data_IF_551899116019
#
_entry.id   IF_551899116019
#
_cell.length_a   1.000
_cell.length_b   1.000
_cell.length_c   1.000
_cell.angle_alpha   90.00
_cell.angle_beta   90.00
_cell.angle_gamma   90.00
#
_symmetry.space_group_name_H-M   'P 1'
#
loop_
_entity.id
_entity.type
_entity.pdbx_description
1 polymer ?
#
# COMPACT_ATOMS: atom_id res chain seq x y z
N UNK A 1 20.69 0.56 -17.96
CA UNK A 1 19.81 1.02 -17.76
C UNK A 1 19.82 2.00 -16.35
N UNK A 2 20.28 3.46 -16.99
CA UNK A 2 20.23 4.41 -15.17
C UNK A 2 19.13 3.88 -14.72
N UNK A 3 19.04 3.42 -13.89
CA UNK A 3 18.16 3.79 -12.27
C UNK A 3 18.09 5.09 -12.03
N UNK A 4 16.83 5.65 -12.55
CA UNK A 4 16.40 7.07 -12.42
C UNK A 4 16.50 7.53 -10.86
N UNK A 5 16.72 8.23 -10.10
CA UNK A 5 17.00 8.64 -8.81
C UNK A 5 15.37 8.20 -8.77
N UNK A 6 15.02 7.74 -7.32
CA UNK A 6 13.48 7.50 -6.82
C UNK A 6 13.45 9.64 -6.22
N UNK A 7 12.03 9.53 -6.66
CA UNK A 7 11.33 11.28 -6.45
C UNK A 7 10.21 10.96 -5.40
N UNK A 8 10.19 11.99 -4.38
CA UNK A 8 8.56 12.27 -3.54
C UNK A 8 7.66 12.60 -4.58
N UNK A 9 6.62 11.66 -4.72
CA UNK A 9 5.38 12.03 -5.48
C UNK A 9 4.70 13.53 -5.06
N UNK A 10 4.52 14.45 -6.41
CA UNK A 10 3.74 15.37 -5.81
C UNK A 10 2.39 15.29 -4.65
N UNK A 11 2.33 16.65 -3.64
CA UNK A 11 1.23 16.58 -2.76
C UNK A 11 0.64 16.70 -3.55
N UNK A 12 -1.04 16.22 -2.78
CA UNK A 12 -2.39 16.85 -3.36
C UNK A 12 -3.21 17.41 -1.97
N UNK A 13 -3.27 19.00 -2.39
CA UNK A 13 -4.06 19.55 -1.57
C UNK A 13 -5.10 19.91 -0.98
N UNK A 14 -5.87 19.64 -0.03
CA UNK A 14 -6.81 19.82 0.64
C UNK A 14 -7.80 20.60 0.15
N UNK A 15 -9.45 20.56 -0.04
CA UNK A 15 -9.79 19.48 1.07
C UNK A 15 -10.05 18.26 1.06
N UNK A 16 -9.76 17.26 1.65
CA UNK A 16 -9.74 15.57 1.26
C UNK A 16 -11.47 15.31 0.26
N UNK A 17 -11.44 14.92 -0.71
CA UNK A 17 -12.93 14.78 -1.33
C UNK A 17 -12.84 13.27 -1.95
N UNK A 18 -13.63 12.69 -1.54
CA UNK A 18 -14.12 11.21 -2.61
C UNK A 18 -15.32 11.83 -2.46
N UNK A 19 -15.46 11.62 -4.28
CA UNK A 19 -17.08 11.43 -4.91
C UNK A 19 -17.49 10.49 -5.45
N UNK A 20 -18.94 10.49 -5.51
CA UNK A 20 -19.45 9.10 -5.76
C UNK A 20 -18.71 8.80 -7.18
N UNK A 21 -19.10 7.08 -7.60
CA UNK A 21 -18.79 6.93 -9.19
C UNK A 21 -19.50 5.80 -9.56
N UNK A 22 -19.64 4.69 -10.87
CA UNK A 22 -20.19 3.92 -11.67
C UNK A 22 -18.88 2.98 -11.24
N UNK A 23 -19.21 1.70 -9.74
CA UNK A 23 -18.50 0.99 -9.58
C UNK A 23 -18.72 -0.11 -11.03
N UNK A 24 -17.42 -0.21 -11.53
CA UNK A 24 -17.44 -1.80 -12.14
C UNK A 24 -16.77 -2.88 -11.18
N UNK A 25 -17.34 -4.10 -11.25
CA UNK A 25 -17.23 -5.58 -10.30
C UNK A 25 -17.24 -6.90 -10.65
N UNK A 26 -16.07 -7.34 -10.68
CA UNK A 26 -15.87 -8.49 -11.44
C UNK A 26 -16.98 -9.82 -10.59
N UNK A 27 -17.42 -10.74 -11.77
CA UNK A 27 -18.30 -11.68 -10.70
C UNK A 27 -17.47 -11.89 -9.92
N UNK A 28 -18.02 -12.85 -8.81
CA UNK A 28 -17.20 -13.35 -7.55
C UNK A 28 -16.41 -14.25 -7.55
N UNK A 29 -16.57 -15.18 -8.49
CA UNK A 29 -15.65 -16.27 -9.06
C UNK A 29 -14.47 -15.71 -10.01
N UNK A 30 -14.40 -14.53 -10.22
CA UNK A 30 -13.53 -13.70 -11.03
C UNK A 30 -12.53 -12.96 -10.18
N UNK A 31 -12.64 -12.65 -9.45
CA UNK A 31 -12.38 -12.05 -7.97
C UNK A 31 -11.20 -12.64 -7.31
N UNK A 32 -10.01 -12.18 -7.44
CA UNK A 32 -8.61 -13.25 -6.31
C UNK A 32 -8.31 -13.80 -7.73
N UNK A 33 -8.60 -13.97 -8.73
CA UNK A 33 -8.41 -15.22 -10.03
C UNK A 33 -7.24 -14.38 -10.74
N UNK A 34 -5.90 -15.48 -10.70
CA UNK A 34 -4.76 -14.57 -11.53
C UNK A 34 -5.44 -14.64 -12.76
N UNK A 35 -6.12 -15.64 -13.28
CA UNK A 35 -6.65 -15.86 -14.72
C UNK A 35 -7.47 -14.25 -15.36
N UNK A 36 -8.30 -13.91 -14.16
CA UNK A 36 -8.95 -12.41 -14.48
C UNK A 36 -7.73 -11.64 -14.57
N UNK A 37 -6.27 -11.01 -14.82
CA UNK A 37 -5.44 -10.31 -14.65
C UNK A 37 -5.66 -10.11 -16.59
N UNK A 38 -5.81 -11.02 -16.94
CA UNK A 38 -5.83 -11.39 -18.47
C UNK A 38 -6.66 -10.36 -19.01
N UNK A 39 -7.96 -9.92 -18.54
CA UNK A 39 -8.79 -8.76 -19.03
C UNK A 39 -7.77 -7.38 -19.08
N UNK A 40 -6.72 -7.18 -17.82
CA UNK A 40 -6.42 -5.97 -18.15
C UNK A 40 -4.90 -6.03 -18.78
N UNK A 41 -4.46 -7.22 -19.29
CA UNK A 41 -3.67 -7.26 -20.19
C UNK A 41 -3.01 -6.47 -21.51
N UNK A 42 -2.11 -6.31 -21.74
CA UNK A 42 -1.92 -6.19 -23.05
C UNK A 42 -2.49 -7.22 -24.11
N UNK A 43 -2.44 -6.39 -25.40
CA UNK A 43 -2.53 -4.83 -25.70
C UNK A 43 -3.78 -4.35 -25.23
N UNK A 44 -3.47 -3.14 -24.54
CA UNK A 44 -3.93 -2.34 -23.14
C UNK A 44 -5.37 -1.70 -24.05
N UNK A 45 -5.58 -1.18 -25.15
CA UNK A 45 -6.21 -0.37 -26.01
C UNK A 45 -7.06 -1.36 -26.29
N UNK A 46 -6.95 -2.73 -25.95
CA UNK A 46 -8.25 -3.90 -26.19
C UNK A 46 -9.37 -3.88 -24.94
N UNK A 47 -8.82 -3.80 -23.91
CA UNK A 47 -9.31 -3.88 -22.62
C UNK A 47 -10.54 -3.50 -22.22
N UNK A 48 -10.77 -1.93 -22.82
CA UNK A 48 -12.24 -1.61 -22.69
C UNK A 48 -13.55 -2.13 -23.45
N UNK A 49 -13.02 -3.19 -24.82
CA UNK A 49 -13.66 -4.26 -25.38
C UNK A 49 -13.99 -5.36 -25.00
N UNK A 50 -13.01 -5.69 -24.19
CA UNK A 50 -12.90 -7.11 -23.43
C UNK A 50 -13.70 -6.76 -22.10
N UNK A 51 -13.65 -5.66 -21.26
CA UNK A 51 -14.61 -5.72 -20.24
C UNK A 51 -16.39 -5.45 -21.29
N UNK A 52 -16.27 -4.68 -21.99
CA UNK A 52 -17.63 -4.80 -22.34
C UNK A 52 -18.01 -6.42 -22.84
N UNK A 53 -17.39 -7.38 -23.50
CA UNK A 53 -17.69 -8.56 -23.74
C UNK A 53 -17.72 -9.04 -22.27
N UNK A 54 -17.38 -9.47 -21.63
CA UNK A 54 -17.49 -9.78 -20.09
C UNK A 54 -18.51 -9.35 -19.40
N UNK A 55 -18.91 -7.84 -19.87
CA UNK A 55 -20.06 -7.34 -19.26
C UNK A 55 -21.55 -8.45 -19.91
N UNK A 56 -21.12 -8.54 -21.10
CA UNK A 56 -22.51 -9.08 -21.75
C UNK A 56 -22.96 -10.67 -21.72
N UNK A 57 -21.30 -11.24 -20.68
CA UNK A 57 -21.15 -11.96 -20.28
C UNK A 57 -21.47 -12.77 -18.86
N UNK A 58 -21.84 -11.78 -18.19
CA UNK A 58 -22.40 -12.02 -16.98
C UNK A 58 -21.27 -11.86 -16.17
N UNK A 59 -19.84 -12.14 -16.81
CA UNK A 59 -18.82 -11.49 -15.94
C UNK A 59 -18.15 -10.99 -15.01
N UNK A 60 -19.06 -9.60 -15.66
CA UNK A 60 -18.61 -8.02 -15.17
C UNK A 60 -19.96 -7.36 -14.66
N UNK A 61 -19.85 -6.81 -13.40
CA UNK A 61 -21.17 -6.13 -13.51
C UNK A 61 -21.17 -4.37 -13.10
N UNK A 62 -21.48 -3.51 -13.59
CA UNK A 62 -21.57 -2.27 -13.16
C UNK A 62 -23.44 -1.52 -12.63
N UNK A 63 -22.76 -0.63 -12.04
CA UNK A 63 -23.75 -0.08 -11.37
C UNK A 63 -24.78 1.16 -12.35
N UNK A 64 -25.51 0.86 -11.83
CA UNK A 64 -26.25 1.96 -13.10
C UNK A 64 -26.02 3.71 -12.18
N UNK A 65 -26.00 3.61 -11.52
CA UNK A 65 -25.99 5.17 -10.22
C UNK A 65 -24.68 4.93 -9.48
N UNK A 66 -24.08 6.26 -9.66
CA UNK A 66 -23.01 7.08 -9.03
C UNK A 66 -23.27 6.41 -7.22
N UNK A 67 -22.42 5.94 -6.43
CA UNK A 67 -22.06 6.32 -5.43
C UNK A 67 -20.70 6.02 -4.98
N UNK A 68 -20.72 6.38 -3.30
CA UNK A 68 -19.68 5.78 -2.14
C UNK A 68 -20.11 4.85 -2.10
N UNK A 69 -18.62 3.99 -1.88
CA UNK A 69 -19.15 2.69 -1.37
C UNK A 69 -18.60 2.24 -0.28
N UNK A 70 -18.87 1.70 0.63
CA UNK A 70 -18.24 1.22 2.24
C UNK A 70 -18.18 -0.09 1.48
N UNK A 71 -16.67 -0.28 1.79
CA UNK A 71 -16.44 -1.90 0.97
C UNK A 71 -15.61 -2.78 2.36
N UNK A 72 -16.24 -3.64 2.52
CA UNK A 72 -15.30 -4.83 4.31
C UNK A 72 -14.90 -5.75 3.37
N UNK A 73 -13.56 -6.02 3.58
CA UNK A 73 -12.93 -7.59 3.51
C UNK A 73 -12.31 -8.04 5.09
N UNK A 74 -13.11 -9.30 4.44
CA UNK A 74 -12.02 -10.30 5.88
C UNK A 74 -10.98 -11.07 5.43
N UNK A 75 -9.96 -11.26 5.56
CA UNK A 75 -8.84 -11.87 5.20
C UNK A 75 -7.69 -12.68 6.67
N UNK A 76 -7.83 -14.15 6.21
CA UNK A 76 -6.90 -14.41 7.78
C UNK A 76 -7.40 -14.02 8.85
N UNK A 77 -8.74 -13.97 9.07
CA UNK A 77 -9.54 -13.51 10.64
C UNK A 77 -9.29 -11.91 10.82
N UNK A 78 -8.73 -11.27 9.48
CA UNK A 78 -8.77 -9.72 9.65
C UNK A 78 -10.00 -9.25 9.11
N UNK A 79 -10.49 -8.21 9.93
CA UNK A 79 -11.51 -7.63 8.84
C UNK A 79 -10.65 -6.24 8.93
N UNK A 80 -11.16 -5.93 7.60
CA UNK A 80 -10.55 -4.68 7.20
C UNK A 80 -11.66 -3.87 6.57
N UNK A 81 -11.87 -2.37 6.83
CA UNK A 81 -13.42 -1.83 6.57
C UNK A 81 -12.90 -0.17 5.55
N UNK A 82 -12.95 -0.02 4.95
CA UNK A 82 -12.71 1.45 4.04
C UNK A 82 -13.65 2.49 3.09
N UNK A 83 -14.02 3.46 3.20
CA UNK A 83 -15.08 3.80 2.10
C UNK A 83 -13.99 4.22 0.62
N UNK A 84 -14.51 3.55 -0.28
CA UNK A 84 -14.00 3.61 -1.52
C UNK A 84 -14.74 4.80 -2.40
N UNK A 85 -13.70 5.62 -3.25
CA UNK A 85 -14.32 6.64 -3.85
C UNK A 85 -13.42 6.97 -4.93
N UNK A 86 -14.19 8.25 -5.99
CA UNK A 86 -13.29 9.10 -6.32
C UNK A 86 -12.69 10.10 -5.86
N UNK A 87 -10.86 9.90 -5.44
CA UNK A 87 -10.10 10.74 -4.89
C UNK A 87 -9.82 12.24 -5.74
N UNK A 88 -9.98 13.15 -5.49
CA UNK A 88 -9.81 14.63 -6.12
C UNK A 88 -8.51 14.86 -6.16
N UNK A 89 -7.52 14.54 -6.80
CA UNK A 89 -6.34 15.00 -7.37
C UNK A 89 -5.97 16.21 -8.04
N UNK A 90 -7.27 17.32 -8.45
CA UNK A 90 -6.47 18.22 -9.13
C UNK A 90 -5.46 19.16 -8.11
N UNK A 91 -5.95 19.24 -7.11
CA UNK A 91 -5.10 20.24 -6.11
C UNK A 91 -3.91 20.11 -5.98
N UNK A 92 -2.96 20.81 -5.93
CA UNK A 92 -1.74 20.65 -5.24
C UNK A 92 -1.11 21.47 -4.37
N UNK A 93 -0.87 20.81 -3.26
CA UNK A 93 -0.35 21.77 -2.23
C UNK A 93 0.90 22.30 -2.26
N UNK A 94 1.01 23.61 -1.87
CA UNK A 94 2.05 24.47 -1.67
C UNK A 94 3.23 24.33 -0.40
N UNK A 95 2.31 24.37 0.63
CA UNK A 95 2.73 24.32 1.58
C UNK A 95 2.18 22.61 2.53
N UNK A 96 3.21 22.46 3.36
CA UNK A 96 3.32 21.02 4.42
C UNK A 96 1.42 20.48 4.94
N UNK A 97 0.89 22.03 5.77
CA UNK A 97 -0.22 22.59 6.52
C UNK A 97 -1.30 22.15 5.38
N UNK A 98 -1.59 22.01 3.78
CA UNK A 98 -2.09 22.16 2.61
C UNK A 98 -2.18 21.10 2.30
N UNK A 99 -1.76 20.03 2.75
CA UNK A 99 -1.37 18.23 2.36
C UNK A 99 -2.41 17.25 2.74
N UNK A 100 -3.05 17.09 1.93
CA UNK A 100 -4.54 15.71 2.20
C UNK A 100 -3.90 14.56 2.17
N UNK A 101 -2.92 14.32 1.34
CA UNK A 101 -2.62 13.33 0.97
C UNK A 101 -0.84 13.08 1.27
N UNK A 102 -0.57 11.81 2.18
CA UNK A 102 0.54 11.81 2.53
C UNK A 102 1.18 10.71 1.95
N UNK A 103 2.47 10.82 0.96
CA UNK A 103 3.05 9.88 0.22
C UNK A 103 4.26 9.26 1.34
N UNK A 104 4.59 8.44 1.96
CA UNK A 104 5.82 7.88 2.52
C UNK A 104 7.02 7.46 2.55
N UNK A 105 6.82 6.79 0.82
CA UNK A 105 8.21 6.04 -0.11
C UNK A 105 7.94 7.21 -1.31
N UNK A 106 9.32 7.10 -1.98
CA UNK A 106 9.59 7.81 -3.34
C UNK A 106 9.24 6.68 -4.31
N UNK A 107 8.75 7.14 -5.67
CA UNK A 107 8.38 6.39 -6.47
C UNK A 107 9.38 6.55 -7.41
N UNK A 108 9.72 5.51 -8.71
CA UNK A 108 10.49 5.84 -10.01
C UNK A 108 9.56 6.07 -11.32
N UNK A 109 10.03 7.63 -11.95
CA UNK A 109 9.51 8.49 -12.61
C UNK A 109 8.67 7.34 -13.94
N UNK A 110 9.63 6.85 -14.18
CA UNK A 110 9.56 5.42 -15.64
C UNK A 110 8.54 5.04 -15.43
N UNK A 111 8.48 4.22 -14.20
CA UNK A 111 7.07 3.11 -13.31
C UNK A 111 5.76 4.09 -13.57
N UNK A 112 6.03 5.28 -13.31
CA UNK A 112 4.85 5.92 -12.77
C UNK A 112 4.28 6.65 -14.07
N UNK A 113 5.09 6.82 -15.25
CA UNK A 113 4.31 7.27 -16.78
C UNK A 113 4.14 6.02 -16.94
N UNK A 114 4.99 4.62 -17.16
CA UNK A 114 4.55 2.76 -17.65
C UNK A 114 2.71 3.31 -16.88
N UNK A 115 2.50 3.56 -15.90
CA UNK A 115 1.33 3.24 -15.13
C UNK A 115 0.49 3.71 -15.77
N UNK A 116 0.86 5.27 -16.10
CA UNK A 116 -0.47 6.37 -16.49
C UNK A 116 -0.41 5.95 -18.04
N UNK A 117 0.40 5.83 -18.77
CA UNK A 117 -0.23 5.28 -20.11
C UNK A 117 -0.97 3.67 -20.21
N UNK A 118 -0.27 2.92 -19.00
CA UNK A 118 -1.29 2.03 -19.38
C UNK A 118 -2.89 2.54 -19.01
N UNK A 119 -3.06 3.39 -17.89
CA UNK A 119 -4.54 3.42 -16.78
C UNK A 119 -5.20 4.47 -18.52
N UNK A 120 -4.20 5.24 -19.03
CA UNK A 120 -4.97 5.93 -20.30
C UNK A 120 -5.34 4.94 -21.30
N UNK A 121 -4.30 4.00 -22.09
CA UNK A 121 -4.99 3.00 -22.75
C UNK A 121 -5.82 2.45 -22.78
N UNK A 122 -6.27 1.85 -21.47
CA UNK A 122 -7.23 0.77 -20.70
C UNK A 122 -8.40 1.61 -20.45
N UNK A 123 -8.53 3.29 -20.48
CA UNK A 123 -9.19 4.14 -20.18
C UNK A 123 -10.18 3.65 -18.17
N UNK A 124 -9.20 3.34 -17.37
CA UNK A 124 -9.23 2.63 -16.42
C UNK A 124 -8.77 2.64 -15.32
N UNK A 125 -8.99 2.50 -13.52
CA UNK A 125 -8.74 2.32 -12.22
C UNK A 125 -8.61 0.42 -12.13
N UNK A 126 -8.06 -0.10 -12.02
CA UNK A 126 -8.52 -1.61 -12.12
C UNK A 126 -8.42 -2.09 -10.78
N UNK A 127 -7.91 -1.25 -9.67
CA UNK A 127 -7.97 -1.29 -8.19
C UNK A 127 -8.11 0.19 -7.88
N UNK A 128 -8.44 0.86 -6.52
CA UNK A 128 -7.74 1.76 -5.93
C UNK A 128 -6.75 1.73 -5.04
N UNK A 129 -6.01 3.09 -5.03
CA UNK A 129 -4.68 3.24 -3.57
C UNK A 129 -5.39 2.88 -2.41
N UNK A 130 -4.73 2.47 -1.25
CA UNK A 130 -4.87 2.36 -0.09
C UNK A 130 -4.80 3.44 0.54
N UNK A 131 -5.35 4.10 1.10
CA UNK A 131 -4.87 5.03 2.29
C UNK A 131 -5.41 4.59 3.58
N UNK A 132 -4.83 5.28 4.35
CA UNK A 132 -5.24 5.41 6.10
C UNK A 132 -5.13 6.91 6.91
N UNK A 133 -6.32 6.92 7.49
CA UNK A 133 -6.18 7.90 8.12
C UNK A 133 -6.62 7.68 9.91
N UNK A 134 -7.13 8.76 10.18
CA UNK A 134 -7.32 8.63 11.98
C UNK A 134 -9.16 9.46 11.86
N UNK A 135 -10.02 8.82 11.12
CA UNK A 135 -11.43 9.43 11.10
C UNK A 135 -11.93 10.21 12.57
N UNK A 136 -12.77 10.93 12.66
CA UNK A 136 -13.46 11.54 13.30
C UNK A 136 -14.50 10.66 13.77
N UNK A 137 -15.09 10.99 15.46
CA UNK A 137 -15.87 9.98 15.45
C UNK A 137 -17.27 10.27 14.83
N UNK A 138 -18.06 11.18 14.51
CA UNK A 138 -18.80 11.75 13.10
C UNK A 138 -18.67 10.80 12.21
N UNK A 139 -17.94 10.64 11.61
CA UNK A 139 -16.91 9.77 10.33
C UNK A 139 -17.84 8.39 10.63
N UNK A 140 -16.92 7.53 11.92
CA UNK A 140 -17.49 6.18 12.06
C UNK A 140 -19.08 6.13 12.56
N UNK A 141 -19.79 7.21 13.06
CA UNK A 141 -21.38 6.73 13.18
C UNK A 141 -21.65 7.11 12.32
N UNK A 142 -21.36 7.31 11.00
CA UNK A 142 -22.19 7.31 9.72
C UNK A 142 -21.84 5.99 9.02
N UNK A 143 -20.73 5.88 9.18
CA UNK A 143 -20.21 4.83 8.27
C UNK A 143 -20.98 3.05 8.96
N UNK A 144 -20.91 3.29 10.50
CA UNK A 144 -21.93 2.28 11.48
C UNK A 144 -23.00 2.14 10.95
N UNK A 145 -24.09 3.44 10.65
CA UNK A 145 -25.46 3.55 10.32
C UNK A 145 -25.56 2.70 8.81
N UNK A 146 -24.53 2.67 7.97
CA UNK A 146 -24.84 2.38 6.60
C UNK A 146 -24.31 0.68 7.01
N UNK A 147 -23.27 0.27 7.63
CA UNK A 147 -22.84 -1.02 7.74
C UNK A 147 -24.46 -2.00 8.63
N UNK A 148 -25.04 -1.10 9.41
CA UNK A 148 -26.16 -2.02 9.93
C UNK A 148 -27.15 -2.38 8.91
N UNK A 149 -27.35 -1.41 7.38
CA UNK A 149 -28.14 -2.26 6.52
C UNK A 149 -27.75 -3.77 5.75
N UNK A 150 -28.31 -4.26 5.18
CA UNK A 150 -28.01 -5.49 4.51
C UNK A 150 -27.23 -4.85 3.01
N UNK A 151 -25.87 -5.33 2.76
CA UNK A 151 -24.72 -5.66 2.06
C UNK A 151 -25.48 -5.41 0.45
N UNK A 152 -25.17 -4.81 -0.26
CA UNK A 152 -25.60 -4.98 -1.81
C UNK A 152 -25.06 -6.02 -2.70
N UNK A 153 -23.36 -5.92 -1.96
CA UNK A 153 -22.77 -7.43 -2.70
C UNK A 153 -22.31 -8.50 -0.86
N UNK A 154 -22.62 -9.76 -0.86
CA UNK A 154 -21.43 -10.32 -0.01
C UNK A 154 -21.54 -11.37 -0.59
N UNK A 155 -19.89 -12.05 -0.84
CA UNK A 155 -19.62 -12.81 -1.47
C UNK A 155 -18.17 -13.26 -0.69
N UNK A 156 -17.73 -14.54 -1.26
CA UNK A 156 -16.20 -14.72 -1.05
C UNK A 156 -15.53 -15.14 -2.33
N UNK A 157 -14.28 -14.72 -2.16
CA UNK A 157 -13.91 -14.75 -3.66
C UNK A 157 -12.85 -15.73 -3.55
N UNK A 158 -11.99 -16.18 -4.95
CA UNK A 158 -10.71 -17.15 -4.70
C UNK A 158 -9.97 -17.84 -3.80
N UNK A 159 -9.33 -16.41 -3.47
CA UNK A 159 -8.35 -16.47 -2.30
C UNK A 159 -9.21 -16.51 -0.79
N UNK A 160 -10.28 -16.90 -0.59
CA UNK A 160 -10.96 -16.88 0.26
C UNK A 160 -11.34 -15.67 1.50
N UNK A 161 -11.20 -14.64 0.69
CA UNK A 161 -11.43 -13.50 1.58
C UNK A 161 -13.00 -13.46 1.05
N UNK A 162 -13.73 -12.52 1.91
CA UNK A 162 -15.08 -12.45 2.42
C UNK A 162 -15.32 -11.07 1.45
N UNK A 163 -16.09 -10.39 1.31
CA UNK A 163 -16.41 -9.12 0.77
C UNK A 163 -17.94 -8.93 0.98
N UNK A 164 -17.66 -7.51 1.79
CA UNK A 164 -19.22 -6.77 1.84
C UNK A 164 -19.36 -5.15 1.12
N UNK A 165 -20.24 -5.00 0.50
CA UNK A 165 -20.12 -3.69 -0.52
C UNK A 165 -21.37 -3.07 0.34
N UNK A 166 -21.14 -2.18 0.46
CA UNK A 166 -22.94 -1.08 0.90
C UNK A 166 -22.22 0.07 0.00
N UNK A 167 -23.18 0.59 -1.01
CA UNK A 167 -23.12 1.70 -1.91
C UNK A 167 -23.94 2.66 -1.23
N UNK A 168 -23.28 3.98 -0.89
CA UNK A 168 -24.01 5.01 0.16
C UNK A 168 -24.64 6.12 -1.02
N UNK A 169 -25.46 6.03 -1.21
CA UNK A 169 -26.38 6.94 -2.20
C UNK A 169 -27.42 8.29 -1.87
N UNK A 170 -27.68 8.05 -0.62
CA UNK A 170 -28.54 8.75 0.38
C UNK A 170 -27.60 10.29 0.93
N UNK A 171 -28.42 11.78 0.08
CA UNK A 171 -27.70 12.82 0.02
C UNK A 171 -27.25 13.44 1.48
N UNK A 172 -27.79 12.72 2.23
CA UNK A 172 -27.50 13.50 3.90
C UNK A 172 -26.21 12.78 3.85
N UNK A 173 -26.27 11.67 3.96
CA UNK A 173 -24.88 10.37 4.23
C UNK A 173 -23.64 10.83 3.10
N UNK A 174 -24.18 11.48 2.41
CA UNK A 174 -22.74 12.13 0.82
C UNK A 174 -22.24 13.02 1.75
N UNK A 175 -23.21 14.27 2.16
CA UNK A 175 -23.01 15.44 2.76
C UNK A 175 -22.05 15.56 3.88
N UNK A 176 -23.14 14.68 4.77
CA UNK A 176 -22.09 14.08 6.36
C UNK A 176 -20.12 13.72 5.99
N UNK A 177 -20.25 13.00 4.81
CA UNK A 177 -18.67 12.08 4.65
C UNK A 177 -18.09 13.42 4.12
N UNK A 178 -18.73 13.71 3.47
CA UNK A 178 -18.03 15.25 2.41
C UNK A 178 -17.26 16.15 3.68
N UNK A 179 -18.18 16.47 4.64
CA UNK A 179 -18.16 17.30 5.65
C UNK A 179 -16.98 17.11 6.83
N UNK A 180 -16.75 15.60 6.90
CA UNK A 180 -15.93 14.40 7.31
C UNK A 180 -14.91 14.84 7.40
N UNK A 181 -14.88 14.49 5.94
CA UNK A 181 -13.86 14.19 5.57
C UNK A 181 -12.50 15.46 4.76
N UNK A 182 -13.41 16.75 4.90
CA UNK A 182 -13.07 17.57 4.38
C UNK A 182 -11.62 18.29 4.79
N UNK A 183 -11.24 18.07 6.13
CA UNK A 183 -10.14 18.87 6.88
C UNK A 183 -9.05 17.40 7.19
N UNK A 184 -9.36 16.20 6.94
CA UNK A 184 -8.68 14.99 7.06
C UNK A 184 -7.59 14.92 6.32
N UNK A 185 -6.34 14.23 6.77
CA UNK A 185 -5.27 13.97 6.10
C UNK A 185 -5.16 11.96 5.81
N UNK A 186 -4.32 11.76 4.81
CA UNK A 186 -4.43 10.29 4.71
C UNK A 186 -2.60 10.29 4.16
N UNK A 187 -2.64 9.25 4.71
CA UNK A 187 -1.23 8.62 4.27
C UNK A 187 -1.29 7.34 3.49
N UNK A 188 -0.88 7.69 2.24
CA UNK A 188 -0.86 6.43 1.18
C UNK A 188 -0.34 4.79 1.68
N UNK A 189 -0.91 4.25 2.32
CA UNK A 189 -0.66 2.48 2.73
C UNK A 189 -0.07 1.58 1.58
N UNK A 190 -0.79 2.01 0.52
CA UNK A 190 -0.31 1.17 -0.56
C UNK A 190 -0.60 2.10 -1.90
N UNK A 191 0.57 1.60 -3.16
CA UNK A 191 -0.04 2.53 -4.34
C UNK A 191 0.84 3.78 -4.81
N UNK A 192 1.70 4.02 -4.28
CA UNK A 192 2.14 5.43 -4.43
C UNK A 192 2.60 5.70 -6.01
N UNK A 193 3.39 4.36 -6.44
CA UNK A 193 3.38 5.04 -8.32
C UNK A 193 2.24 5.04 -8.85
N UNK A 194 0.71 4.22 -8.19
CA UNK A 194 -0.49 4.31 -8.92
C UNK A 194 -1.12 6.17 -8.30
N UNK A 195 -0.51 6.59 -7.36
CA UNK A 195 -0.99 7.95 -7.18
C UNK A 195 -0.03 8.53 -7.95
N UNK A 196 0.46 8.96 -8.70
CA UNK A 196 1.66 9.39 -8.86
C UNK A 196 1.44 9.43 -10.65
N UNK A 197 1.28 8.02 -10.82
CA UNK A 197 0.14 7.86 -12.60
C UNK A 197 -0.82 8.22 -12.31
N UNK A 198 -1.76 8.86 -11.39
CA UNK A 198 -3.31 10.11 -11.27
C UNK A 198 -2.28 10.66 -11.51
N UNK A 199 -1.43 11.66 -10.79
CA UNK A 199 -1.19 13.25 -11.09
C UNK A 199 -0.18 13.21 -12.55
N UNK A 200 0.34 12.62 -12.96
CA UNK A 200 0.68 12.35 -14.35
C UNK A 200 -0.44 12.38 -15.48
N UNK A 201 -1.56 11.68 -15.53
CA UNK A 201 -2.74 11.61 -16.04
C UNK A 201 -3.21 13.26 -15.81
N UNK A 202 -3.43 13.46 -14.28
CA UNK A 202 -4.17 14.83 -14.14
C UNK A 202 -3.39 16.05 -15.07
N UNK A 203 -2.21 15.66 -15.11
CA UNK A 203 -1.09 17.18 -15.59
C UNK A 203 -1.57 16.92 -17.00
N UNK A 204 -1.73 15.75 -17.65
CA UNK A 204 -1.79 15.61 -19.00
C UNK A 204 -2.96 16.19 -19.52
N UNK A 205 -4.10 15.97 -18.88
CA UNK A 205 -5.30 16.20 -19.20
C UNK A 205 -6.13 16.84 -17.79
N UNK A 206 -5.83 17.83 -18.03
CA UNK A 206 -6.61 18.62 -16.84
C UNK A 206 -8.09 18.78 -16.71
N UNK A 207 -8.83 18.58 -15.98
CA UNK A 207 -10.37 18.02 -16.01
C UNK A 207 -11.13 16.91 -16.46
N UNK A 208 -12.14 16.80 -15.62
CA UNK A 208 -13.03 15.81 -16.53
C UNK A 208 -12.70 14.29 -15.41
N UNK A 209 -12.69 13.27 -15.87
CA UNK A 209 -12.35 12.16 -15.10
C UNK A 209 -10.61 12.04 -14.49
N UNK A 210 -9.92 12.91 -15.23
CA UNK A 210 -8.28 12.62 -14.91
C UNK A 210 -7.99 13.61 -13.79
N UNK A 211 -9.20 14.41 -13.62
CA UNK A 211 -8.80 15.30 -11.84
C UNK A 211 -9.27 14.03 -11.11
N UNK A 212 -9.53 12.89 -11.32
CA UNK A 212 -9.57 11.74 -10.18
C UNK A 212 -8.90 10.59 -10.28
N UNK A 213 -8.82 9.81 -8.83
CA UNK A 213 -8.14 8.77 -9.23
C UNK A 213 -9.05 7.73 -7.66
N UNK A 214 -9.34 6.48 -8.05
CA UNK A 214 -9.69 5.48 -7.59
C UNK A 214 -9.05 5.28 -5.99
N UNK A 215 -9.41 5.61 -5.04
CA UNK A 215 -9.19 5.41 -4.05
C UNK A 215 -9.79 4.39 -2.77
N UNK A 216 -9.43 3.85 -1.78
CA UNK A 216 -9.84 3.10 -0.53
C UNK A 216 -9.56 4.05 0.56
N UNK A 217 -10.49 4.20 1.43
CA UNK A 217 -9.73 5.36 3.08
C UNK A 217 -10.09 4.32 3.62
N UNK A 218 -8.97 4.15 4.79
CA UNK A 218 -9.39 3.13 5.78
C UNK A 218 -8.81 3.62 7.09
N UNK A 219 -9.73 3.16 8.37
CA UNK A 219 -9.96 4.40 9.41
C UNK A 219 -9.03 3.33 10.60
N UNK A 220 -7.61 3.78 10.41
CA UNK A 220 -6.95 2.86 11.88
C UNK A 220 -7.64 3.29 13.17
N UNK A 221 -8.37 3.70 13.70
CA UNK A 221 -8.97 3.43 14.67
C UNK A 221 -10.03 2.49 14.78
N UNK A 222 -10.40 2.10 13.42
CA UNK A 222 -12.01 1.21 13.53
C UNK A 222 -11.53 -0.31 13.27
N UNK A 223 -10.82 -0.66 11.98
CA UNK A 223 -10.36 -1.47 11.69
C UNK A 223 -8.99 -1.23 10.77
N UNK A 224 -8.25 -1.66 11.88
CA UNK A 224 -6.48 -1.04 11.14
C UNK A 224 -5.92 -1.87 10.23
N UNK A 225 -5.08 -1.61 9.44
CA UNK A 225 -4.40 -2.49 8.54
C UNK A 225 -3.10 -2.44 10.04
N UNK A 226 -2.73 -4.03 9.60
CA UNK A 226 -1.27 -4.29 10.22
C UNK A 226 -0.10 -3.66 9.12
N UNK A 227 0.77 -3.21 9.84
CA UNK A 227 1.70 -2.74 9.12
C UNK A 227 2.75 -3.79 9.65
N UNK A 228 3.10 -4.74 8.32
CA UNK A 228 4.21 -5.91 8.70
C UNK A 228 5.75 -5.38 8.37
N UNK A 229 6.29 -6.18 8.83
CA UNK A 229 7.78 -6.11 8.70
C UNK A 229 8.15 -6.65 6.81
N UNK A 230 9.04 -5.90 6.46
CA UNK A 230 9.57 -6.32 4.86
C UNK A 230 11.05 -6.87 5.45
N UNK A 231 10.95 -8.24 5.20
CA UNK A 231 12.53 -8.93 5.95
C UNK A 231 13.70 -8.68 4.45
N UNK A 232 14.97 -8.91 4.35
CA UNK A 232 16.02 -8.81 3.62
C UNK A 232 16.69 -10.03 3.55
N UNK A 233 17.05 -10.54 2.17
CA UNK A 233 18.23 -11.13 2.09
C UNK A 233 19.56 -10.72 1.78
N UNK A 234 20.67 -10.86 1.87
CA UNK A 234 21.98 -10.45 1.72
C UNK A 234 22.69 -11.57 0.95
N UNK A 235 22.37 -11.45 -0.19
CA UNK A 235 23.35 -12.78 -0.77
C UNK A 235 24.62 -11.69 -1.33
N UNK A 236 25.46 -12.77 -0.80
CA UNK A 236 26.50 -13.06 -0.95
C UNK A 236 27.74 -12.26 0.36
N UNK A 237 26.73 -12.17 1.44
CA UNK A 237 27.13 -11.55 2.74
C UNK A 237 27.29 -12.65 3.71
N UNK A 238 28.41 -12.85 4.85
CA UNK A 238 27.93 -13.40 5.63
C UNK A 238 27.70 -13.32 7.12
N UNK A 239 27.69 -13.98 7.78
CA UNK A 239 27.17 -13.40 8.90
C UNK A 239 28.82 -12.56 10.04
N UNK A 240 29.85 -13.23 9.48
CA UNK A 240 30.57 -12.54 9.86
C UNK A 240 31.11 -11.20 9.34
N UNK A 241 30.85 -10.73 8.03
CA UNK A 241 30.29 -9.81 7.40
C UNK A 241 29.88 -8.42 7.86
N UNK A 242 28.35 -9.09 8.49
CA UNK A 242 27.43 -8.54 9.27
C UNK A 242 27.99 -8.07 10.50
N UNK A 243 29.01 -9.14 11.23
CA UNK A 243 29.31 -8.68 13.06
C UNK A 243 30.54 -7.67 12.29
N UNK A 244 31.40 -7.81 11.38
CA UNK A 244 32.52 -6.72 11.33
C UNK A 244 32.04 -5.16 10.85
N UNK A 245 30.70 -5.31 10.10
CA UNK A 245 30.16 -4.13 10.06
C UNK A 245 29.35 -3.60 11.38
N UNK A 246 28.42 -4.15 11.95
CA UNK A 246 28.58 -3.73 13.39
C UNK A 246 29.09 -3.68 14.46
N UNK A 247 29.83 -4.14 14.28
CA UNK A 247 31.54 -3.84 15.43
C UNK A 247 31.88 -2.38 14.96
N UNK A 248 32.50 -1.88 13.43
CA UNK A 248 32.32 -0.67 13.37
C UNK A 248 31.78 0.17 13.17
N UNK A 249 31.00 0.05 13.27
CA UNK A 249 30.11 1.01 13.40
C UNK A 249 29.15 0.93 15.01
N UNK A 250 29.87 0.55 15.99
CA UNK A 250 29.20 0.67 17.03
C UNK A 250 27.64 0.00 17.77
N UNK A 251 27.16 -1.11 16.36
CA UNK A 251 26.38 -1.78 16.91
C UNK A 251 26.28 -3.21 17.57
N UNK A 252 25.64 -3.58 19.12
CA UNK A 252 25.52 -4.33 19.58
C UNK A 252 25.39 -6.29 18.64
N UNK A 253 26.04 -6.98 18.86
CA UNK A 253 26.19 -8.00 17.84
C UNK A 253 25.80 -9.30 18.90
N UNK A 254 25.51 -10.11 18.93
CA UNK A 254 25.29 -11.01 20.43
C UNK A 254 24.69 -12.60 19.16
N UNK A 255 25.74 -13.58 19.00
CA UNK A 255 24.91 -15.06 18.37
C UNK A 255 24.17 -15.34 19.97
N UNK A 256 23.27 -16.30 19.53
CA UNK A 256 22.41 -17.09 20.34
C UNK A 256 21.63 -18.05 19.33
N UNK A 257 20.40 -18.72 20.27
CA UNK A 257 20.02 -19.84 19.30
C UNK A 257 18.55 -19.23 18.96
N UNK A 258 18.26 -20.18 17.74
CA UNK A 258 16.52 -19.59 17.35
C UNK A 258 15.46 -18.41 17.54
N UNK A 259 15.16 -19.66 18.43
CA UNK A 259 14.51 -19.13 19.46
C UNK A 259 14.42 -18.10 20.26
N UNK A 260 15.55 -17.56 20.58
CA UNK A 260 16.46 -16.43 21.92
C UNK A 260 16.45 -15.36 20.76
N UNK A 261 16.74 -15.65 19.41
CA UNK A 261 16.79 -14.86 18.61
C UNK A 261 15.42 -14.01 18.18
N UNK A 262 14.51 -14.81 17.72
CA UNK A 262 13.09 -14.51 16.97
C UNK A 262 12.66 -13.81 18.14
N UNK A 263 12.32 -14.40 19.57
CA UNK A 263 12.15 -13.81 20.80
C UNK A 263 12.31 -12.34 21.21
N UNK A 264 13.34 -12.26 20.57
CA UNK A 264 14.30 -10.56 21.15
C UNK A 264 13.95 -9.69 19.46
N UNK A 265 13.04 -10.20 18.52
CA UNK A 265 12.99 -9.09 17.34
C UNK A 265 12.14 -8.30 17.92
N UNK A 266 12.34 -6.66 18.10
CA UNK A 266 11.46 -5.81 18.55
C UNK A 266 12.50 -4.31 18.18
N UNK A 267 11.64 -2.77 18.75
CA UNK A 267 11.73 -2.03 17.56
C UNK A 267 13.76 -1.46 17.55
N UNK A 268 13.98 -2.41 18.46
CA UNK A 268 15.89 -1.52 18.91
C UNK A 268 16.34 -2.76 18.44
N UNK A 269 16.09 -4.51 18.17
CA UNK A 269 16.66 -5.62 17.54
C UNK A 269 16.59 -5.86 16.27
N UNK A 270 17.14 -6.35 15.49
CA UNK A 270 17.35 -7.14 14.52
C UNK A 270 17.93 -8.54 13.94
N UNK A 271 17.05 -9.51 13.91
CA UNK A 271 17.89 -10.90 13.76
C UNK A 271 18.26 -11.29 12.36
N UNK A 272 19.73 -11.72 12.56
CA UNK A 272 20.39 -12.40 11.17
C UNK A 272 20.80 -13.61 11.28
N UNK A 273 20.54 -14.37 10.06
CA UNK A 273 20.65 -15.66 9.74
C UNK A 273 21.36 -15.79 8.78
N UNK A 274 22.34 -17.34 8.77
CA UNK A 274 22.03 -17.59 7.50
C UNK A 274 21.82 -19.92 7.37
N UNK A 275 20.60 -19.65 8.16
CA UNK A 275 19.73 -20.32 8.70
C UNK A 275 20.38 -21.59 10.00
N UNK A 276 22.34 -21.72 9.77
CA UNK A 276 22.79 -22.23 10.98
C UNK A 276 23.15 -21.60 12.00
N UNK A 277 23.38 -20.33 11.81
CA UNK A 277 23.81 -19.58 12.64
C UNK A 277 23.02 -18.18 12.84
N UNK A 278 22.35 -17.81 13.97
CA UNK A 278 21.59 -17.34 14.63
C UNK A 278 22.15 -16.01 15.54
N UNK A 279 22.00 -14.40 14.83
CA UNK A 279 22.35 -13.69 15.54
C UNK A 279 21.69 -12.22 16.06
N UNK A 280 21.59 -11.62 16.80
CA UNK A 280 21.15 -10.22 17.30
C UNK A 280 21.88 -8.75 17.20
N UNK A 281 21.29 -8.45 16.24
CA UNK A 281 22.14 -6.70 16.21
C UNK A 281 20.94 -5.87 17.12
N UNK A 282 21.51 -5.41 17.78
CA UNK A 282 21.29 -4.29 18.87
C UNK A 282 21.55 -2.59 18.11
N UNK A 283 20.47 -2.06 17.79
CA UNK A 283 20.66 -0.64 17.35
C UNK A 283 19.88 0.65 17.98
N UNK A 284 20.43 1.37 17.99
CA UNK A 284 19.53 2.50 18.52
C UNK A 284 19.42 3.15 17.80
N UNK A 285 17.75 3.19 17.85
CA UNK A 285 17.19 3.65 16.92
C UNK A 285 16.31 5.34 17.40
N UNK A 286 17.04 6.38 16.63
CA UNK A 286 16.62 7.81 16.98
C UNK A 286 14.54 8.11 17.28
N UNK A 287 14.64 9.16 17.65
CA UNK A 287 12.56 8.61 17.84
C UNK A 287 12.27 9.21 16.33
N UNK A 288 13.13 9.92 15.38
CA UNK A 288 13.01 10.17 14.21
C UNK A 288 12.89 9.54 12.93
N UNK A 289 13.69 8.46 13.10
CA UNK A 289 14.42 7.55 12.18
C UNK A 289 13.61 6.04 12.44
N UNK A 290 13.57 4.86 11.72
CA UNK A 290 13.15 3.96 11.55
C UNK A 290 14.47 2.68 11.45
N UNK A 291 14.49 1.64 12.11
CA UNK A 291 15.10 0.39 12.01
C UNK A 291 15.62 0.32 10.75
N UNK A 292 14.21 -0.04 9.43
CA UNK A 292 14.98 -0.12 7.76
C UNK A 292 15.73 1.15 7.37
N UNK A 293 15.90 2.36 8.22
CA UNK A 293 16.73 3.25 7.77
C UNK A 293 18.40 3.36 8.52
N UNK A 294 18.24 2.78 9.48
CA UNK A 294 19.34 2.67 10.09
C UNK A 294 20.20 1.12 9.40
N UNK A 295 19.11 0.02 9.04
CA UNK A 295 20.05 -0.99 8.04
C UNK A 295 20.26 -0.49 7.06
N UNK A 296 20.01 0.19 6.21
CA UNK A 296 20.05 0.55 4.98
C UNK A 296 21.02 2.25 4.75
N UNK A 297 21.30 2.90 5.75
CA UNK A 297 21.83 4.19 5.96
C UNK A 297 23.32 3.61 6.77
N UNK A 298 23.20 2.58 7.40
CA UNK A 298 24.85 2.38 8.22
C UNK A 298 25.26 0.99 8.07
N UNK A 299 24.35 -0.09 8.42
CA UNK A 299 24.96 -1.60 8.67
C UNK A 299 25.21 -1.63 6.90
N UNK A 300 24.33 -1.49 6.34
CA UNK A 300 24.56 -2.23 4.72
C UNK A 300 26.17 -1.06 3.98
N UNK A 301 25.78 -0.22 4.10
CA UNK A 301 27.38 0.60 3.69
C UNK A 301 28.78 0.35 4.13
N UNK A 302 28.27 -0.03 5.73
CA UNK A 302 29.28 -0.42 6.93
C UNK A 302 29.91 -2.09 5.89
N UNK A 303 29.36 -2.64 5.25
CA UNK A 303 29.78 -3.75 5.04
C UNK A 303 30.86 -4.17 4.24
N UNK A 304 32.44 -5.04 4.20
CA UNK A 304 33.46 -5.26 3.81
C UNK A 304 33.61 -4.97 2.42
N UNK A 305 32.58 -5.65 2.11
CA UNK A 305 32.40 -6.11 0.72
C UNK A 305 30.80 -5.89 0.06
N UNK A 306 30.04 -5.29 0.49
CA UNK A 306 28.60 -5.21 0.08
C UNK A 306 27.80 -5.97 -0.41
N UNK A 307 26.83 -6.46 -0.28
CA UNK A 307 25.99 -7.44 -0.85
C UNK A 307 25.73 -7.51 -1.94
N UNK A 308 26.18 -8.66 -2.89
CA UNK A 308 25.88 -9.05 -4.13
C UNK A 308 24.30 -8.12 -4.96
N UNK A 309 23.36 -8.95 -4.11
CA UNK A 309 22.05 -8.22 -4.44
C UNK A 309 21.32 -8.22 -3.02
N UNK A 310 20.22 -7.70 -2.78
CA UNK A 310 19.45 -7.08 -2.17
C UNK A 310 18.33 -7.60 -1.95
N UNK A 311 17.37 -8.72 -1.63
CA UNK A 311 16.07 -9.25 -1.93
C UNK A 311 15.42 -8.85 -0.99
N UNK A 312 14.00 -8.93 -0.79
CA UNK A 312 13.08 -8.34 -0.25
C UNK A 312 12.07 -9.45 0.03
N UNK A 313 11.34 -9.72 1.26
CA UNK A 313 10.42 -11.21 1.82
C UNK A 313 9.56 -10.64 2.57
N UNK A 314 7.87 -10.67 2.31
CA UNK A 314 7.10 -10.32 3.34
C UNK A 314 6.39 -11.24 4.51
N UNK A 315 7.43 -12.08 4.47
CA UNK A 315 6.93 -13.19 5.42
C UNK A 315 8.32 -13.77 5.99
N UNK A 316 8.38 -13.96 7.48
CA UNK A 316 10.14 -14.69 7.77
C UNK A 316 10.17 -16.02 7.22
N UNK A 317 9.47 -16.58 6.93
CA UNK A 317 9.24 -18.55 5.82
C UNK A 317 10.12 -17.78 4.93
N UNK A 318 9.43 -16.85 3.80
CA UNK A 318 10.40 -16.85 2.64
C UNK A 318 11.56 -16.39 2.77
N UNK A 319 11.85 -15.22 3.21
CA UNK A 319 12.96 -15.14 3.95
C UNK A 319 14.06 -15.79 4.03
N UNK A 320 13.33 -16.63 5.41
CA UNK A 320 14.15 -17.85 5.44
C UNK A 320 14.74 -18.99 4.24
N UNK A 321 13.71 -19.04 3.27
CA UNK A 321 13.87 -20.43 2.74
C UNK A 321 14.90 -19.92 1.36
N UNK A 322 15.39 -18.65 0.94
CA UNK A 322 16.30 -18.09 0.59
C UNK A 322 17.72 -18.10 0.97
N UNK A 323 17.66 -18.88 2.17
CA UNK A 323 19.54 -18.59 2.89
C UNK A 323 20.14 -19.61 3.01
N UNK A 324 21.26 -19.48 2.70
CA UNK A 324 22.41 -20.79 3.45
C UNK A 324 23.93 -19.92 3.73
N UNK A 325 24.48 -20.93 4.34
CA UNK A 325 25.88 -20.41 4.66
C UNK A 325 26.90 -20.08 3.43
N UNK A 326 26.67 -20.45 2.43
CA UNK A 326 27.11 -20.37 1.05
C UNK A 326 26.62 -18.88 0.16
N UNK A 327 25.41 -19.15 0.75
CA UNK A 327 24.19 -17.92 -0.30
C UNK A 327 24.35 -16.52 0.33
N UNK A 328 24.13 -16.56 1.58
CA UNK A 328 23.85 -15.42 2.29
C UNK A 328 23.13 -15.08 3.28
N UNK A 329 22.57 -14.07 3.90
CA UNK A 329 22.00 -13.68 5.58
C UNK A 329 20.73 -13.05 5.46
N UNK A 330 19.85 -13.63 5.71
CA UNK A 330 18.52 -13.05 6.37
C UNK A 330 18.34 -12.04 7.33
N UNK A 331 18.13 -11.10 6.99
CA UNK A 331 17.85 -10.17 8.17
C UNK A 331 16.45 -9.81 8.57
N UNK A 332 16.16 -10.36 9.40
CA UNK A 332 14.74 -10.09 10.21
C UNK A 332 14.37 -9.19 10.50
N UNK A 333 13.38 -8.08 10.08
CA UNK A 333 13.11 -6.47 10.59
C UNK A 333 11.62 -6.71 11.39
N UNK A 334 11.87 -5.63 12.52
CA UNK A 334 10.55 -5.41 13.31
C UNK A 334 9.56 -4.89 12.64
N UNK A 335 8.76 -4.73 13.12
CA UNK A 335 7.40 -4.61 11.97
C UNK A 335 7.62 -2.74 12.38
N UNK A 336 7.19 -1.80 11.64
CA UNK A 336 6.97 -0.63 11.99
C UNK A 336 6.09 -0.01 12.56
N UNK A 337 6.44 0.75 13.25
CA UNK A 337 4.99 1.01 14.11
C UNK A 337 4.13 2.59 13.13
N UNK A 338 2.74 2.57 13.35
CA UNK A 338 1.98 3.49 12.32
C UNK A 338 2.38 5.04 12.48
N UNK A 339 2.05 5.27 13.95
CA UNK A 339 2.53 6.60 14.46
C UNK A 339 4.06 6.92 14.21
N UNK A 340 4.82 6.12 13.69
CA UNK A 340 6.83 6.23 13.64
C UNK A 340 6.40 7.16 11.86
N UNK A 341 6.08 6.39 11.74
CA UNK A 341 6.12 6.14 10.02
C UNK A 341 5.11 7.92 10.06
N UNK A 342 3.90 8.07 10.40
CA UNK A 342 3.23 9.46 10.44
C UNK A 342 4.52 10.47 10.87
N UNK A 343 4.59 10.47 11.85
CA UNK A 343 6.00 11.34 12.29
C UNK A 343 6.83 11.85 11.08
N UNK A 344 7.51 10.92 10.56
CA UNK A 344 8.86 11.01 9.45
C UNK A 344 7.64 11.75 8.46
N UNK A 345 7.02 11.28 8.19
CA UNK A 345 5.89 11.74 6.63
C UNK A 345 5.94 13.21 6.93
N UNK A 346 5.48 13.50 8.63
CA UNK A 346 4.88 15.29 8.99
C UNK A 346 6.38 16.13 8.70
N UNK A 347 7.13 15.35 8.91
CA UNK A 347 9.17 15.86 8.93
C UNK A 347 9.16 16.04 7.44
N UNK A 348 8.16 16.01 6.73
CA UNK A 348 9.04 15.77 4.96
C UNK A 348 9.66 15.13 4.62
N UNK A 349 10.03 13.77 5.09
CA UNK A 349 10.94 12.78 5.32
C UNK A 349 10.28 11.44 4.82
N UNK A 350 10.83 10.78 3.63
CA UNK A 350 10.54 9.94 3.38
C UNK A 350 11.33 8.39 3.85
N UNK A 351 10.58 7.18 3.93
CA UNK A 351 11.15 5.89 4.35
C UNK A 351 12.04 5.30 3.24
N UNK A 352 13.10 4.38 3.35
CA UNK A 352 13.51 3.79 2.06
C UNK A 352 12.49 3.02 1.33
N UNK A 353 13.01 2.60 0.48
CA UNK A 353 11.64 1.79 -0.49
C UNK A 353 11.54 0.37 0.48
N UNK A 354 10.06 -0.56 0.21
CA UNK A 354 10.25 -1.58 1.01
C UNK A 354 10.05 -1.23 2.32
N UNK A 355 10.10 0.12 3.12
CA UNK A 355 10.49 -0.20 4.48
C UNK A 355 8.54 -0.62 5.49
N UNK A 356 7.74 -0.46 4.71
CA UNK A 356 6.04 -0.97 4.80
C UNK A 356 5.33 -1.55 4.44
N UNK A 357 4.73 -2.34 4.74
CA UNK A 357 3.81 -3.74 3.93
C UNK A 357 2.68 -3.27 4.93
N UNK A 358 1.85 -2.31 4.78
CA UNK A 358 0.47 -2.76 5.10
C UNK A 358 -0.62 -4.04 4.73
N UNK A 359 -1.21 -4.70 5.47
CA UNK A 359 -1.81 -5.94 5.37
C UNK A 359 -3.19 -6.30 6.16
N UNK A 360 -3.88 -6.88 6.06
CA UNK A 360 -4.41 -7.74 4.25
C UNK A 360 -4.42 -6.65 3.33
N UNK A 361 -4.61 -6.75 2.30
CA UNK A 361 -4.89 -6.12 1.34
C UNK A 361 -6.12 -6.64 0.51
N UNK A 362 -7.27 -5.44 -0.02
CA UNK A 362 -8.44 -5.98 -0.75
C UNK A 362 -8.16 -6.97 -2.30
N UNK A 363 -8.66 -8.33 -2.28
CA UNK A 363 -8.52 -8.92 -3.81
C UNK A 363 -8.60 -7.50 -5.21
N UNK A 364 -8.02 -7.58 -5.98
CA UNK A 364 -8.23 -7.27 -7.28
C UNK A 364 -9.88 -7.45 -8.02
N UNK A 365 -10.43 -6.06 -8.66
CA UNK A 365 -11.53 -6.19 -9.08
C UNK A 365 -12.66 -6.39 -8.58
N UNK A 366 -12.62 -5.91 -7.10
CA UNK A 366 -14.08 -5.53 -6.65
C UNK A 366 -14.55 -4.64 -6.60
N UNK A 367 -13.72 -3.24 -6.51
CA UNK A 367 -14.38 -2.39 -6.98
C UNK A 367 -13.32 -1.66 -8.03
N UNK A 368 -13.67 -1.63 -9.44
CA UNK A 368 -12.86 -1.12 -10.30
C UNK A 368 -13.77 0.42 -10.99
N UNK A 369 -12.71 1.42 -11.61
CA UNK A 369 -13.78 2.72 -12.18
C UNK A 369 -13.15 2.43 -13.54
N UNK A 370 -14.03 2.79 -14.36
CA UNK A 370 -13.77 3.19 -16.07
C UNK A 370 -13.93 4.68 -15.85
N UNK A 371 -12.80 5.16 -16.39
CA UNK A 371 -12.59 6.72 -17.11
C UNK A 371 -13.16 7.18 -18.22
N UNK A 372 -14.10 6.47 -18.71
CA UNK A 372 -15.17 6.68 -19.47
C UNK A 372 -16.96 7.46 -19.13
N UNK A 373 -16.59 7.10 -17.46
CA UNK A 373 -17.71 7.75 -16.39
C UNK A 373 -17.02 9.35 -16.36
N UNK A 374 -17.94 10.09 -16.82
CA UNK A 374 -17.79 11.74 -16.72
C UNK A 374 -17.57 12.31 -15.34
#
# INVERSE_FOLDING_TARGET
MEFSAVVTPPYVGGPLRLLPFRALMLAPSRVGDPSSARAFARPYRDVAARLERWRSQGHLLRDAEPALYLHEYTARGITIRGLVGLLDVSRRAALPRDRAILPHEGIYPGQADDLADRMWQMELNPAPILLVHRGPARLRAVLKRVQARTPDHDFTDRVDQRHRVWAIRDAAELDEIAVDLADETALIADGHHRYAAYLRLQKRNPGGPCDYGLAMLVDQEDTPLFLGAIHRVLVGTSIDDVRAAADAIGMGFTETTMEAAVAALGPDRLVVTDADRWAIVTISVPPDRTAVQLLHDQLIPALPYGPRSLDYHHTVEDALSQVTPELGVAVLMPAPLVDRVLRIVRDDRLLPEKATSFQPKPSLGVLIRSLRDG
#
